data_IF_303775208225
#
_entry.id   IF_303775208225
#
_cell.length_a   1.000
_cell.length_b   1.000
_cell.length_c   1.000
_cell.angle_alpha   90.00
_cell.angle_beta   90.00
_cell.angle_gamma   90.00
#
_symmetry.space_group_name_H-M   'P 1'
#
loop_
_entity.id
_entity.type
_entity.pdbx_description
1 polymer ?
#
# COMPACT_ATOMS: atom_id res chain seq x y z
N UNK A 1 41.80 -13.58 -38.54
CA UNK A 1 41.03 -13.54 -37.02
C UNK A 1 39.56 -14.28 -37.19
N UNK A 2 39.60 -15.09 -36.37
CA UNK A 2 38.00 -15.96 -36.69
C UNK A 2 37.34 -15.54 -35.68
N UNK A 3 36.31 -16.10 -35.86
CA UNK A 3 34.52 -15.92 -35.27
C UNK A 3 34.66 -15.85 -33.91
N UNK A 4 35.29 -17.11 -33.55
CA UNK A 4 35.80 -17.43 -32.32
C UNK A 4 36.52 -16.53 -31.27
N UNK A 5 37.89 -16.08 -32.28
CA UNK A 5 38.73 -15.06 -31.23
C UNK A 5 37.96 -13.62 -31.32
N UNK A 6 36.85 -13.09 -32.07
CA UNK A 6 36.06 -11.95 -31.56
C UNK A 6 34.99 -12.52 -30.23
N UNK A 7 34.64 -13.12 -30.91
CA UNK A 7 33.37 -13.58 -29.44
C UNK A 7 34.07 -13.81 -27.77
N UNK A 8 35.42 -14.74 -28.27
CA UNK A 8 36.26 -14.81 -26.59
C UNK A 8 36.73 -13.38 -26.28
N UNK A 9 37.47 -12.45 -27.19
CA UNK A 9 37.91 -11.34 -26.98
C UNK A 9 36.59 -10.18 -26.09
N UNK A 10 35.13 -10.22 -27.13
CA UNK A 10 33.68 -9.29 -26.52
C UNK A 10 33.93 -10.14 -25.31
N UNK A 11 33.75 -11.34 -25.07
CA UNK A 11 33.38 -11.59 -23.41
C UNK A 11 34.75 -11.45 -22.63
N UNK A 12 35.53 -12.06 -22.98
CA UNK A 12 36.73 -11.22 -22.27
C UNK A 12 36.62 -9.89 -21.74
N UNK A 13 36.19 -8.65 -22.48
CA UNK A 13 35.84 -7.39 -22.45
C UNK A 13 34.71 -7.19 -21.57
N UNK A 14 33.55 -7.36 -21.85
CA UNK A 14 32.22 -7.71 -21.08
C UNK A 14 32.94 -8.11 -19.57
N UNK A 15 33.23 -9.03 -19.29
CA UNK A 15 33.79 -9.57 -18.27
C UNK A 15 34.51 -8.45 -17.67
N UNK A 16 35.60 -7.66 -18.02
CA UNK A 16 36.33 -6.62 -17.49
C UNK A 16 35.75 -5.47 -17.11
N UNK A 17 34.63 -5.45 -17.51
CA UNK A 17 33.53 -4.26 -17.06
C UNK A 17 31.94 -4.74 -16.96
N UNK A 18 31.86 -5.53 -16.21
CA UNK A 18 30.87 -6.38 -15.33
C UNK A 18 30.99 -5.68 -14.03
N UNK A 19 32.43 -5.12 -13.47
CA UNK A 19 32.68 -4.74 -12.05
C UNK A 19 32.20 -3.35 -12.14
N UNK A 20 31.76 -3.06 -13.83
CA UNK A 20 31.46 -1.25 -13.32
C UNK A 20 29.63 -1.49 -13.71
N UNK A 21 29.01 -2.79 -13.65
CA UNK A 21 27.77 -2.45 -14.05
C UNK A 21 27.47 -2.51 -12.65
N UNK A 22 26.97 -1.30 -12.74
CA UNK A 22 26.29 -0.92 -11.48
C UNK A 22 24.38 -1.14 -10.61
N UNK A 23 23.93 -2.13 -11.97
CA UNK A 23 22.82 -2.61 -11.96
C UNK A 23 23.09 -3.85 -11.02
N UNK A 24 24.36 -4.51 -12.20
CA UNK A 24 24.77 -6.34 -11.48
C UNK A 24 25.12 -6.64 -9.82
N UNK A 25 25.67 -5.00 -9.73
CA UNK A 25 26.05 -4.67 -8.27
C UNK A 25 24.95 -4.57 -7.27
N UNK A 26 23.69 -4.43 -8.04
CA UNK A 26 22.71 -3.86 -7.23
C UNK A 26 22.25 -5.26 -6.86
N UNK A 27 22.23 -6.27 -7.94
CA UNK A 27 21.52 -7.54 -8.29
C UNK A 27 22.42 -8.43 -7.19
N UNK A 28 23.42 -8.33 -6.93
CA UNK A 28 24.60 -9.17 -5.81
C UNK A 28 24.64 -9.10 -4.69
N UNK A 29 23.72 -8.06 -4.23
CA UNK A 29 23.31 -7.76 -2.66
C UNK A 29 22.20 -7.94 -2.39
N UNK A 30 21.94 -9.44 -2.86
CA UNK A 30 20.75 -10.07 -3.29
C UNK A 30 19.83 -10.52 -1.37
N UNK A 31 19.57 -9.39 -0.58
CA UNK A 31 19.01 -9.87 0.76
C UNK A 31 18.65 -8.47 0.90
N UNK A 32 18.68 -7.30 0.30
CA UNK A 32 18.15 -6.14 0.53
C UNK A 32 16.61 -5.75 0.42
N UNK A 33 16.64 -6.20 -0.99
CA UNK A 33 15.17 -5.92 -1.37
C UNK A 33 13.98 -6.61 -0.57
N UNK A 34 14.06 -7.87 0.09
CA UNK A 34 13.50 -8.93 0.68
C UNK A 34 12.94 -8.40 1.80
N UNK A 35 14.01 -7.40 2.43
CA UNK A 35 14.05 -6.83 3.37
C UNK A 35 13.35 -5.30 4.13
N UNK A 36 13.15 -4.76 2.65
CA UNK A 36 12.60 -3.85 2.86
C UNK A 36 11.03 -3.28 3.04
N UNK A 37 10.74 -3.10 4.24
CA UNK A 37 9.61 -3.13 4.78
C UNK A 37 8.47 -2.75 4.09
N UNK A 38 9.02 -1.38 3.56
CA UNK A 38 7.88 -0.79 2.41
C UNK A 38 7.56 -1.84 1.38
N UNK A 39 8.15 -2.37 0.88
CA UNK A 39 8.15 -3.37 -0.72
C UNK A 39 6.89 -4.41 0.38
N UNK A 40 7.39 -5.12 1.25
CA UNK A 40 6.62 -6.32 1.78
C UNK A 40 5.08 -5.44 2.36
N UNK A 41 5.36 -3.90 2.82
CA UNK A 41 3.65 -4.26 3.22
C UNK A 41 3.03 -3.45 2.04
N UNK A 42 3.65 -2.92 1.18
CA UNK A 42 2.54 -2.64 -0.45
C UNK A 42 2.61 -3.80 -1.12
N UNK A 43 3.23 -4.62 -1.00
CA UNK A 43 2.54 -6.24 -1.69
C UNK A 43 1.41 -6.92 -1.14
N UNK A 44 1.35 -6.97 0.53
CA UNK A 44 -0.16 -6.90 0.88
C UNK A 44 -0.83 -6.41 0.71
N UNK A 45 -0.74 -4.71 0.68
CA UNK A 45 -1.92 -4.09 0.43
C UNK A 45 -2.53 -4.34 -1.21
N UNK A 46 -1.47 -4.29 -2.03
CA UNK A 46 -1.91 -4.76 -3.35
C UNK A 46 -2.73 -6.61 -3.39
N UNK A 47 -2.36 -7.17 -2.71
CA UNK A 47 -3.19 -9.02 -2.85
C UNK A 47 -4.39 -8.34 -2.28
N UNK A 48 -4.61 -7.60 -1.23
CA UNK A 48 -5.89 -7.03 -0.26
C UNK A 48 -6.49 -6.16 -1.44
N UNK A 49 -5.90 -5.46 -2.15
CA UNK A 49 -6.70 -4.91 -3.39
C UNK A 49 -7.06 -5.47 -4.32
N UNK A 50 -6.26 -6.61 -4.76
CA UNK A 50 -6.92 -7.44 -5.69
C UNK A 50 -8.09 -9.01 -5.16
N UNK A 51 -7.85 -9.16 -4.25
CA UNK A 51 -8.57 -9.99 -3.22
C UNK A 51 -10.08 -8.73 -3.14
N UNK A 52 -10.74 -8.07 -3.04
CA UNK A 52 -11.37 -6.66 -2.85
C UNK A 52 -11.84 -6.66 -4.40
N UNK A 53 -11.04 -6.39 -5.68
CA UNK A 53 -11.93 -6.62 -6.65
C UNK A 53 -12.18 -8.15 -7.30
N UNK A 54 -11.66 -8.97 -7.35
CA UNK A 54 -12.00 -10.09 -7.60
C UNK A 54 -13.22 -10.46 -6.75
N UNK A 55 -13.49 -9.92 -5.84
CA UNK A 55 -14.72 -10.28 -4.52
C UNK A 55 -15.63 -9.36 -4.89
N UNK A 56 -15.95 -8.41 -5.75
CA UNK A 56 -16.40 -6.92 -5.87
C UNK A 56 -17.18 -7.75 -7.61
N UNK A 57 -16.10 -8.48 -8.59
CA UNK A 57 -16.56 -9.09 -9.37
C UNK A 57 -17.77 -10.50 -9.28
N UNK A 58 -17.06 -11.00 -7.97
CA UNK A 58 -18.28 -12.10 -7.97
C UNK A 58 -19.42 -11.29 -7.28
N UNK A 59 -19.79 -10.34 -6.75
CA UNK A 59 -20.70 -10.07 -6.15
C UNK A 59 -21.45 -9.21 -7.06
N UNK A 60 -20.55 -8.82 -8.26
CA UNK A 60 -21.93 -8.20 -9.60
C UNK A 60 -22.25 -9.36 -10.48
N UNK A 61 -21.84 -10.75 -10.45
CA UNK A 61 -22.53 -12.10 -10.97
C UNK A 61 -23.12 -12.40 -10.08
N UNK A 62 -23.42 -12.52 -8.97
CA UNK A 62 -24.30 -13.15 -7.81
C UNK A 62 -25.74 -12.50 -7.82
N UNK A 63 -26.71 -13.68 -8.10
CA UNK A 63 -27.52 -13.05 -8.32
C UNK A 63 -28.56 -13.57 -6.60
N UNK A 64 -28.26 -13.78 -5.74
CA UNK A 64 -28.78 -13.86 -4.24
C UNK A 64 -27.95 -12.89 -3.48
N UNK A 65 -29.30 -11.53 -4.03
CA UNK A 65 -29.09 -10.46 -3.04
C UNK A 65 -28.75 -10.25 -1.13
N UNK A 66 -29.68 -11.59 -0.69
CA UNK A 66 -28.27 -11.88 0.70
C UNK A 66 -26.92 -11.73 0.54
N UNK A 67 -26.49 -12.79 -0.70
CA UNK A 67 -24.87 -13.10 -0.79
C UNK A 67 -24.20 -11.79 -0.84
N UNK A 68 -25.02 -10.98 -2.12
CA UNK A 68 -24.49 -9.98 -2.35
C UNK A 68 -24.54 -8.94 -1.25
N UNK A 69 -25.05 -8.72 -0.88
CA UNK A 69 -24.98 -7.74 0.17
C UNK A 69 -23.84 -7.72 1.39
N UNK A 70 -24.00 -9.12 1.82
CA UNK A 70 -23.20 -9.86 2.71
C UNK A 70 -21.33 -9.47 1.92
N UNK A 71 -20.94 -10.07 0.78
CA UNK A 71 -20.17 -10.11 0.19
C UNK A 71 -19.56 -8.28 0.03
N UNK A 72 -20.38 -7.32 -0.19
CA UNK A 72 -20.36 -6.04 -0.02
C UNK A 72 -19.89 -5.30 1.20
N UNK A 73 -20.19 -6.16 2.24
CA UNK A 73 -19.87 -5.83 3.40
C UNK A 73 -18.83 -5.64 3.76
N UNK A 74 -18.17 -7.32 3.71
CA UNK A 74 -17.14 -7.71 3.49
C UNK A 74 -15.98 -6.80 2.66
N UNK A 75 -16.24 -6.03 1.12
CA UNK A 75 -15.41 -5.07 0.44
C UNK A 75 -15.61 -3.89 1.30
N UNK A 76 -16.23 -3.33 1.99
CA UNK A 76 -16.70 -2.54 2.81
C UNK A 76 -15.62 -2.35 4.11
N UNK A 77 -15.32 -3.74 4.70
CA UNK A 77 -14.63 -3.91 5.93
C UNK A 77 -12.94 -3.74 5.26
N UNK A 78 -12.79 -5.00 4.48
CA UNK A 78 -11.25 -4.38 3.45
C UNK A 78 -10.96 -3.04 3.06
N UNK A 79 -11.85 -2.43 2.66
CA UNK A 79 -11.42 -0.75 2.19
C UNK A 79 -11.12 -0.05 3.61
N UNK A 80 -11.72 -0.19 4.65
CA UNK A 80 -11.84 0.31 5.57
C UNK A 80 -10.06 0.17 6.05
N UNK A 81 -9.80 -1.06 6.20
CA UNK A 81 -8.59 -1.47 7.01
C UNK A 81 -7.13 -1.18 5.41
N UNK A 82 -7.98 -1.42 4.12
CA UNK A 82 -6.57 -0.89 3.71
C UNK A 82 -6.42 0.82 3.66
N UNK A 83 -6.92 1.30 4.05
CA UNK A 83 -7.23 3.01 4.14
C UNK A 83 -6.12 3.15 6.01
N UNK A 84 -6.95 2.17 6.55
CA UNK A 84 -5.53 2.06 7.64
C UNK A 84 -4.21 2.11 7.94
N UNK A 85 -3.69 1.30 6.68
CA UNK A 85 -2.34 0.97 5.78
C UNK A 85 -2.00 2.09 5.36
N UNK A 86 -2.42 2.97 4.50
CA UNK A 86 -1.66 4.04 3.71
C UNK A 86 -0.73 4.74 4.60
N UNK A 87 -1.48 5.22 5.98
CA UNK A 87 -0.79 6.12 5.98
C UNK A 87 0.91 5.54 7.11
N UNK A 88 0.63 4.51 7.32
CA UNK A 88 2.15 3.42 7.50
C UNK A 88 2.72 3.18 6.06
N UNK A 89 2.42 3.36 5.14
CA UNK A 89 3.20 3.09 3.85
C UNK A 89 3.75 4.26 3.55
N UNK A 90 2.84 5.52 3.77
CA UNK A 90 3.39 6.68 3.91
C UNK A 90 4.52 7.31 4.06
N UNK A 91 4.37 6.84 5.68
CA UNK A 91 6.03 6.84 6.23
C UNK A 91 6.91 5.77 6.01
N UNK A 92 6.87 4.73 5.46
CA UNK A 92 7.91 3.89 4.86
C UNK A 92 8.06 4.80 3.56
N UNK A 93 7.34 5.36 2.95
CA UNK A 93 7.76 5.77 1.46
C UNK A 93 8.92 7.04 1.74
N UNK A 94 8.65 7.93 2.53
CA UNK A 94 9.52 8.86 3.00
C UNK A 94 10.71 8.82 3.79
N UNK A 95 10.77 7.02 3.92
CA UNK A 95 12.26 6.87 5.18
C UNK A 95 13.12 6.30 3.84
N UNK A 96 14.47 7.13 4.04
CA UNK A 96 15.63 7.33 3.15
C UNK A 96 16.08 6.22 3.63
N UNK A 97 15.96 4.54 3.02
CA UNK A 97 16.82 3.68 2.68
C UNK A 97 17.90 3.60 2.50
N UNK A 98 19.32 2.94 2.82
CA UNK A 98 20.46 3.03 2.49
C UNK A 98 20.74 2.29 1.06
N UNK A 99 20.96 2.82 -0.40
CA UNK A 99 20.44 2.51 -1.45
C UNK A 99 19.86 2.51 -2.44
N UNK A 100 18.88 3.34 -1.70
CA UNK A 100 17.29 3.82 -2.80
C UNK A 100 17.77 4.92 -3.63
N UNK A 101 17.67 5.31 -4.63
CA UNK A 101 17.88 6.80 -5.39
C UNK A 101 16.71 7.96 -4.93
N UNK A 102 16.66 8.67 -5.40
CA UNK A 102 15.95 9.69 -5.15
C UNK A 102 14.53 9.24 -6.21
N UNK A 103 14.64 9.00 -7.23
CA UNK A 103 13.94 8.48 -8.43
C UNK A 103 12.76 7.48 -7.37
N UNK A 104 13.92 6.44 -7.01
CA UNK A 104 13.21 5.60 -6.30
C UNK A 104 12.02 5.62 -5.04
N UNK A 105 12.44 6.96 -4.87
CA UNK A 105 12.09 7.35 -3.59
C UNK A 105 10.72 8.47 -3.87
N UNK A 106 10.65 9.13 -5.37
CA UNK A 106 9.72 9.94 -5.98
C UNK A 106 8.53 8.51 -6.51
N UNK A 107 9.05 7.61 -6.93
CA UNK A 107 7.84 6.43 -7.43
C UNK A 107 7.41 6.00 -6.08
N UNK A 108 7.97 6.12 -5.13
CA UNK A 108 7.06 5.61 -3.72
C UNK A 108 5.85 5.98 -3.75
N UNK A 109 6.23 7.41 -3.36
CA UNK A 109 5.38 7.93 -3.02
C UNK A 109 3.99 8.32 -4.11
N UNK A 110 4.48 8.24 -4.77
CA UNK A 110 3.54 8.23 -6.47
C UNK A 110 2.32 6.98 -6.20
N UNK A 111 3.40 5.90 -6.10
CA UNK A 111 2.39 4.74 -5.59
C UNK A 111 1.54 4.96 -4.54
N UNK A 112 2.44 5.53 -3.12
CA UNK A 112 1.37 5.63 -2.09
C UNK A 112 0.28 6.45 -2.53
N UNK A 113 0.57 7.75 -2.92
CA UNK A 113 -0.65 9.10 -3.04
C UNK A 113 -1.52 8.39 -3.76
N UNK A 114 -1.59 7.31 -5.17
CA UNK A 114 -2.53 6.90 -6.13
C UNK A 114 -3.26 5.65 -5.25
N UNK A 115 -3.13 4.92 -4.36
CA UNK A 115 -3.55 4.06 -3.09
C UNK A 115 -4.82 4.38 -2.97
N UNK A 116 -5.50 5.41 -2.13
CA UNK A 116 -6.91 6.11 -1.44
C UNK A 116 -7.27 6.20 -2.62
N UNK A 117 -7.48 6.43 -4.13
CA UNK A 117 -8.03 6.73 -4.85
C UNK A 117 -8.52 5.09 -5.29
N UNK A 118 -7.22 4.59 -5.48
CA UNK A 118 -7.38 2.90 -6.09
C UNK A 118 -8.14 2.47 -5.26
N UNK A 119 -8.48 2.04 -3.69
CA UNK A 119 -8.89 1.83 -3.14
C UNK A 119 -10.83 2.38 -3.29
N UNK A 120 -10.82 3.31 -3.00
CA UNK A 120 -12.15 4.13 -3.25
C UNK A 120 -12.67 3.73 -4.18
N UNK A 121 -12.15 3.88 -6.10
CA UNK A 121 -12.51 2.97 -6.81
C UNK A 121 -13.56 1.88 -6.81
N UNK A 122 -13.13 0.91 -6.05
CA UNK A 122 -13.44 -0.56 -5.93
C UNK A 122 -15.06 -0.65 -5.84
N UNK A 123 -15.86 -1.20 -6.45
CA UNK A 123 -17.47 -1.38 -6.54
C UNK A 123 -17.23 -2.27 -5.02
N UNK A 124 -18.27 -1.90 -4.40
CA UNK A 124 -18.84 -1.81 -2.20
C UNK A 124 -20.42 -1.82 -2.66
N UNK A 125 -21.03 -1.90 -3.45
CA UNK A 125 -22.31 -1.75 -3.59
C UNK A 125 -22.68 -0.32 -2.58
N UNK A 126 -22.20 0.64 -1.82
CA UNK A 126 -22.65 2.20 -1.67
C UNK A 126 -22.47 2.53 -2.93
N UNK A 127 -23.47 3.55 -3.29
CA UNK A 127 -23.35 4.53 -4.02
C UNK A 127 -22.73 5.25 -3.85
N UNK A 128 -21.69 5.67 -3.59
CA UNK A 128 -20.31 6.62 -3.37
C UNK A 128 -20.39 7.88 -4.56
N UNK A 129 -21.68 7.89 -4.70
CA UNK A 129 -21.91 9.26 -6.19
C UNK A 129 -22.20 10.16 -5.54
N UNK A 130 -21.49 11.53 -5.23
CA UNK A 130 -21.97 12.66 -4.68
C UNK A 130 -23.01 13.30 -5.74
N UNK A 131 -24.09 12.16 -6.13
CA UNK A 131 -25.51 12.91 -7.13
C UNK A 131 -25.98 12.70 -5.90
N UNK A 132 -26.72 13.78 -5.61
CA UNK A 132 -28.10 14.23 -4.70
C UNK A 132 -29.17 14.00 -6.16
N UNK A 133 -29.74 13.16 -6.05
CA UNK A 133 -30.98 12.70 -6.87
C UNK A 133 -32.02 12.56 -5.89
N UNK A 134 -32.84 13.11 -4.81
CA UNK A 134 -33.69 12.54 -4.21
C UNK A 134 -34.53 12.17 -4.88
N UNK A 135 -35.45 10.95 -3.88
CA UNK A 135 -36.07 10.33 -4.28
C UNK A 135 -35.71 8.98 -3.88
N UNK A 136 -35.97 8.26 -2.58
CA UNK A 136 -36.50 7.57 -2.01
C UNK A 136 -38.15 7.67 -2.54
N UNK A 137 -38.33 7.04 -3.91
CA UNK A 137 -39.82 7.07 -4.77
C UNK A 137 -39.55 5.06 -4.48
N UNK A 138 -40.60 4.73 -3.72
CA UNK A 138 -40.88 3.23 -3.60
C UNK A 138 -41.31 2.64 -4.71
N UNK A 139 -40.46 2.33 -5.89
CA UNK A 139 -41.09 1.61 -7.30
C UNK A 139 -41.33 -0.01 -7.09
N UNK A 140 -42.63 0.01 -6.02
CA UNK A 140 -43.67 -0.77 -6.45
C UNK A 140 -44.10 -0.43 -7.71
N UNK A 141 -43.59 -0.86 -8.95
CA UNK A 141 -44.37 -1.17 -10.18
C UNK A 141 -45.52 -2.00 -10.14
N UNK A 142 -47.03 -1.22 -9.23
CA UNK A 142 -48.38 -1.62 -9.62
C UNK A 142 -48.24 -1.55 -10.81
N UNK A 143 -48.15 -2.89 -11.53
CA UNK A 143 -49.51 -3.23 -12.75
C UNK A 143 -50.50 -2.68 -12.26
N UNK A 144 -51.29 -1.74 -12.63
CA UNK A 144 -52.74 -1.10 -12.75
C UNK A 144 -53.69 -2.49 -12.57
N UNK A 145 -54.28 -3.11 -11.75
CA UNK A 145 -54.84 -3.82 -11.58
C UNK A 145 -56.22 -3.11 -12.04
N UNK A 146 -56.70 -3.00 -13.48
CA UNK A 146 -57.97 -2.51 -13.92
C UNK A 146 -59.13 -3.23 -13.54
N UNK A 147 -59.76 -2.94 -12.43
CA UNK A 147 -60.86 -3.82 -11.89
C UNK A 147 -62.45 -3.20 -12.90
N UNK A 148 -62.29 -3.80 -14.27
CA UNK A 148 -63.53 -3.57 -14.61
C UNK A 148 -64.27 -4.47 -14.34
N UNK A 149 -64.94 -4.00 -13.32
CA UNK A 149 -66.42 -4.42 -12.44
C UNK A 149 -67.63 -4.47 -13.19
N UNK A 150 -68.02 -5.77 -14.34
CA UNK A 150 -69.03 -6.29 -14.42
C UNK A 150 -70.19 -6.53 -13.07
N UNK A 151 -71.09 -5.82 -12.89
CA UNK A 151 -72.35 -5.64 -12.17
C UNK A 151 -72.91 -7.63 -12.50
N UNK A 152 -73.39 -7.67 -11.42
CA UNK A 152 -74.27 -9.01 -11.21
C UNK A 152 -73.81 -10.01 -11.54
N UNK A 153 -73.26 -11.17 -10.28
CA UNK A 153 -73.72 -12.25 -10.05
C UNK A 153 -73.18 -12.85 -8.90
N UNK A 154 -74.28 -13.23 -8.29
CA UNK A 154 -73.59 -14.09 -6.95
C UNK A 154 -72.61 -14.78 -6.37
N UNK A 155 -71.73 -14.13 -6.43
CA UNK A 155 -70.61 -14.70 -5.67
C UNK A 155 -70.37 -15.44 -4.67
N UNK A 156 -70.69 -16.47 -4.70
CA UNK A 156 -70.60 -17.76 -3.79
C UNK A 156 -69.33 -17.66 -2.50
N UNK A 157 -69.54 -17.34 -1.51
CA UNK A 157 -68.50 -17.16 -0.54
C UNK A 157 -67.66 -18.21 -0.31
N UNK A 158 -67.86 -19.65 -1.06
CA UNK A 158 -67.27 -20.44 -0.72
C UNK A 158 -65.91 -20.92 -1.75
N UNK A 159 -65.35 -19.37 -2.89
CA UNK A 159 -64.66 -19.62 -3.94
C UNK A 159 -63.47 -19.35 -3.11
N UNK A 160 -63.40 -18.76 -1.75
CA UNK A 160 -62.23 -18.90 -1.13
C UNK A 160 -62.22 -19.70 0.27
N UNK A 161 -61.91 -20.95 -0.21
CA UNK A 161 -61.93 -22.00 1.01
C UNK A 161 -60.55 -21.96 1.22
N UNK A 162 -59.92 -21.11 2.27
CA UNK A 162 -59.45 -21.34 3.01
C UNK A 162 -58.82 -22.85 3.58
N UNK A 163 -58.27 -23.79 2.92
CA UNK A 163 -57.62 -24.85 3.34
C UNK A 163 -56.54 -24.82 4.26
N UNK A 164 -56.72 -25.89 5.36
CA UNK A 164 -55.60 -26.16 6.07
C UNK A 164 -54.27 -26.19 5.51
N UNK A 165 -54.01 -26.63 4.23
CA UNK A 165 -52.91 -26.18 3.63
C UNK A 165 -52.45 -24.89 3.32
N UNK A 166 -53.06 -23.90 3.06
CA UNK A 166 -52.61 -22.54 2.69
C UNK A 166 -52.89 -22.07 3.60
N UNK A 167 -53.42 -22.60 4.93
CA UNK A 167 -52.58 -22.15 6.11
C UNK A 167 -51.29 -21.70 6.31
N UNK A 168 -50.74 -23.43 6.32
CA UNK A 168 -50.04 -23.76 7.17
C UNK A 168 -48.40 -22.96 5.99
N UNK A 169 -48.87 -23.00 4.23
CA UNK A 169 -48.22 -21.96 3.56
C UNK A 169 -47.66 -20.94 3.67
N UNK A 170 -48.81 -20.05 4.51
CA UNK A 170 -49.00 -18.49 4.89
C UNK A 170 -47.53 -18.69 6.03
N UNK A 171 -48.23 -19.61 6.90
CA UNK A 171 -47.63 -19.31 8.31
C UNK A 171 -45.94 -19.84 8.33
N UNK A 172 -45.73 -20.29 7.12
CA UNK A 172 -44.33 -20.63 6.69
C UNK A 172 -43.63 -19.81 6.06
N UNK A 173 -43.85 -19.33 5.24
CA UNK A 173 -43.55 -17.98 4.56
C UNK A 173 -43.18 -16.53 5.28
N UNK A 174 -44.49 -16.50 6.54
CA UNK A 174 -44.34 -15.18 7.49
C UNK A 174 -43.32 -15.38 8.34
N UNK A 175 -43.28 -16.82 8.65
CA UNK A 175 -42.23 -17.23 9.77
C UNK A 175 -40.71 -17.00 8.96
N UNK A 176 -40.61 -17.45 7.45
CA UNK A 176 -39.33 -17.26 6.57
C UNK A 176 -39.23 -15.53 6.48
N UNK A 177 -40.26 -14.73 6.43
CA UNK A 177 -39.90 -13.86 6.04
C UNK A 177 -39.66 -13.00 7.35
N UNK A 178 -39.91 -13.01 8.78
CA UNK A 178 -39.71 -13.11 10.39
C UNK A 178 -38.17 -13.13 10.23
N UNK A 179 -37.29 -13.65 9.52
CA UNK A 179 -36.46 -14.78 9.88
C UNK A 179 -35.45 -13.58 9.00
N UNK A 180 -35.76 -13.27 7.80
CA UNK A 180 -35.18 -12.65 6.78
C UNK A 180 -34.99 -11.28 7.17
N UNK A 181 -36.33 -10.84 7.91
CA UNK A 181 -36.20 -8.94 8.97
C UNK A 181 -35.61 -9.19 9.59
N UNK A 182 -34.88 -9.97 10.80
CA UNK A 182 -33.98 -10.10 11.73
C UNK A 182 -32.74 -10.35 11.34
N UNK A 183 -32.40 -10.57 10.12
CA UNK A 183 -31.07 -10.86 9.68
C UNK A 183 -30.85 -9.64 8.57
N UNK A 184 -31.58 -8.24 8.10
CA UNK A 184 -31.52 -7.39 7.81
C UNK A 184 -31.26 -6.36 8.91
N UNK A 185 -31.64 -6.51 10.02
CA UNK A 185 -31.73 -5.63 11.51
C UNK A 185 -29.85 -5.52 11.45
N UNK A 186 -29.87 -6.91 12.02
CA UNK A 186 -28.10 -6.89 12.05
C UNK A 186 -27.49 -6.33 11.43
N UNK A 187 -27.63 -6.88 9.40
CA UNK A 187 -27.48 -6.09 8.70
C UNK A 187 -27.22 -4.59 8.62
N UNK A 188 -28.27 -4.09 9.53
CA UNK A 188 -28.46 -2.95 9.43
C UNK A 188 -27.50 -1.82 10.14
N UNK A 189 -27.29 -2.87 11.49
CA UNK A 189 -26.79 -2.33 13.48
C UNK A 189 -25.04 -2.43 12.20
N UNK A 190 -24.70 -3.30 11.38
CA UNK A 190 -23.65 -3.63 11.07
C UNK A 190 -23.14 -2.58 10.04
N UNK A 191 -23.84 -2.37 9.61
CA UNK A 191 -24.00 -0.77 7.94
C UNK A 191 -23.67 0.23 9.20
N UNK A 192 -24.24 0.92 10.15
CA UNK A 192 -24.24 1.76 11.02
C UNK A 192 -22.98 2.17 11.48
N UNK A 193 -22.63 1.15 12.42
CA UNK A 193 -21.25 1.18 12.56
C UNK A 193 -20.39 1.85 11.85
N UNK A 194 -20.04 0.86 10.83
CA UNK A 194 -19.20 0.72 9.36
C UNK A 194 -19.61 2.52 9.07
N UNK A 195 -20.36 3.00 9.08
CA UNK A 195 -21.15 4.28 8.91
C UNK A 195 -20.01 5.43 9.73
N UNK A 196 -20.54 4.83 10.79
CA UNK A 196 -19.53 5.80 11.26
C UNK A 196 -18.08 5.95 11.08
N UNK A 197 -17.67 4.51 11.63
CA UNK A 197 -16.03 4.53 11.34
C UNK A 197 -15.35 5.06 9.87
N UNK A 198 -16.37 4.93 9.05
CA UNK A 198 -15.82 5.43 7.73
C UNK A 198 -16.24 6.84 7.89
N UNK A 199 -16.40 7.24 8.65
CA UNK A 199 -16.57 8.97 9.02
C UNK A 199 -15.73 9.87 10.08
N UNK A 200 -15.14 8.53 10.63
CA UNK A 200 -14.03 8.97 11.44
C UNK A 200 -13.02 8.64 10.66
N UNK A 201 -12.68 7.67 9.99
CA UNK A 201 -11.41 7.42 8.81
C UNK A 201 -11.42 9.26 8.28
N UNK A 202 -12.64 9.49 7.87
CA UNK A 202 -12.82 10.74 6.90
C UNK A 202 -11.92 12.08 7.44
N UNK A 203 -12.53 12.37 8.73
CA UNK A 203 -11.99 13.38 9.52
C UNK A 203 -10.41 12.83 9.61
N UNK A 204 -10.16 11.97 10.49
CA UNK A 204 -8.65 11.80 10.57
C UNK A 204 -8.00 11.76 9.14
N UNK A 205 -8.14 11.10 8.00
CA UNK A 205 -7.62 11.54 6.86
C UNK A 205 -7.34 13.37 6.52
N UNK A 206 -8.13 14.12 6.86
CA UNK A 206 -7.92 15.35 6.54
C UNK A 206 -7.14 16.34 7.77
N UNK A 207 -7.50 15.62 8.62
CA UNK A 207 -6.48 16.08 10.25
C UNK A 207 -4.59 15.83 9.93
N UNK A 208 -4.44 14.60 9.45
CA UNK A 208 -3.25 14.02 8.84
C UNK A 208 -2.46 15.11 7.90
N UNK A 209 -3.08 15.86 6.94
CA UNK A 209 -2.17 16.63 5.87
C UNK A 209 -1.39 17.69 6.89
N UNK A 210 -1.44 18.28 7.50
CA UNK A 210 -0.33 19.24 8.34
C UNK A 210 0.55 18.57 9.20
N UNK A 211 0.61 17.44 8.98
CA UNK A 211 1.37 16.20 9.95
C UNK A 211 2.56 16.33 8.98
N UNK A 212 2.23 15.94 7.44
CA UNK A 212 3.64 15.61 6.76
C UNK A 212 4.41 17.21 6.35
N UNK A 213 4.34 18.18 6.64
CA UNK A 213 5.18 19.34 6.81
C UNK A 213 6.37 19.02 7.78
N UNK A 214 5.83 18.94 9.49
CA UNK A 214 6.55 18.64 10.54
C UNK A 214 7.59 17.24 10.29
N UNK A 215 7.04 16.66 9.81
CA UNK A 215 7.53 15.16 9.33
C UNK A 215 8.70 15.42 8.26
N UNK A 216 8.41 16.04 7.40
CA UNK A 216 9.62 16.83 5.99
C UNK A 216 10.88 17.44 6.61
N UNK A 217 10.25 18.53 7.82
CA UNK A 217 10.86 19.45 8.50
C UNK A 217 11.92 18.71 9.24
N UNK A 218 11.44 17.64 10.07
CA UNK A 218 12.48 16.64 11.18
C UNK A 218 13.28 15.71 10.19
N UNK A 219 12.90 15.43 8.86
CA UNK A 219 13.81 14.25 8.32
C UNK A 219 14.70 15.27 7.26
N UNK A 220 14.66 16.42 7.06
CA UNK A 220 15.72 17.41 6.67
C UNK A 220 16.92 17.86 7.75
N UNK A 221 16.42 18.13 9.31
CA UNK A 221 16.75 18.54 10.36
C UNK A 221 17.91 16.78 10.29
N UNK A 222 17.42 15.80 10.48
CA UNK A 222 18.45 14.92 10.42
C UNK A 222 19.71 14.04 9.48
N UNK A 223 18.98 14.60 8.21
CA UNK A 223 19.72 14.13 7.38
C UNK A 223 20.81 15.22 7.75
N UNK A 224 20.75 16.33 7.47
CA UNK A 224 21.63 17.82 7.38
C UNK A 224 22.59 17.30 8.82
N UNK A 225 22.19 16.82 9.88
CA UNK A 225 22.80 16.17 11.40
C UNK A 225 23.82 14.97 10.66
N UNK A 226 23.31 13.96 9.87
CA UNK A 226 24.26 13.04 9.12
C UNK A 226 24.86 13.34 8.30
N UNK A 227 25.06 14.05 7.31
CA UNK A 227 25.93 15.09 6.51
C UNK A 227 26.99 15.66 7.32
N UNK A 228 26.82 16.43 8.36
CA UNK A 228 27.75 17.10 9.64
C UNK A 228 28.63 16.26 10.05
N UNK A 229 28.27 15.20 10.41
CA UNK A 229 29.00 14.33 11.90
C UNK A 229 29.62 13.45 10.07
N UNK A 230 28.82 12.79 9.16
CA UNK A 230 30.26 12.23 7.94
C UNK A 230 31.37 12.95 7.27
N UNK A 231 31.04 14.20 7.70
CA UNK A 231 31.95 15.42 7.31
C UNK A 231 32.98 15.56 8.60
N UNK A 232 32.92 15.57 9.91
CA UNK A 232 33.80 15.55 10.90
C UNK A 232 34.24 14.44 10.73
N UNK A 233 33.48 13.14 10.64
CA UNK A 233 34.47 12.11 10.50
C UNK A 233 35.59 11.99 9.40
N UNK A 234 35.33 12.38 8.83
CA UNK A 234 35.84 12.28 7.25
C UNK A 234 37.57 13.45 7.64
N UNK A 235 36.86 14.58 8.32
CA UNK A 235 38.06 15.65 8.35
C UNK A 235 39.14 15.03 9.80
N UNK A 236 38.28 14.16 10.35
CA UNK A 236 39.39 13.74 11.72
C UNK A 236 39.95 12.82 10.91
N UNK A 237 39.85 11.91 10.24
CA UNK A 237 39.93 10.97 9.49
C UNK A 237 41.55 11.12 8.34
N UNK A 238 41.06 12.31 8.01
CA UNK A 238 42.63 12.99 6.99
C UNK A 238 43.33 13.50 7.61
N UNK A 239 43.19 14.62 9.33
CA UNK A 239 43.97 14.85 10.10
C UNK A 239 44.61 13.44 10.65
N UNK A 240 44.38 12.62 10.99
CA UNK A 240 44.91 11.13 11.62
C UNK A 240 45.99 10.61 10.46
N UNK A 241 45.41 10.70 9.13
CA UNK A 241 46.11 10.49 8.02
C UNK A 241 47.53 11.45 7.80
N UNK A 242 47.25 12.64 8.22
CA UNK A 242 48.24 13.59 8.11
C UNK A 242 49.19 13.57 8.93
N UNK A 243 49.08 13.01 10.86
CA UNK A 243 50.13 12.94 11.64
C UNK A 243 51.09 11.68 11.48
N UNK A 244 49.88 11.15 11.06
CA UNK A 244 51.05 10.00 10.68
C UNK A 244 52.06 10.16 9.24
N UNK A 245 51.74 10.67 8.43
CA UNK A 245 52.21 10.92 7.50
C UNK A 245 53.79 11.96 8.09
N UNK A 246 53.73 12.89 8.98
CA UNK A 246 54.28 13.75 9.73
C UNK A 246 55.40 13.03 10.57
N UNK A 247 54.87 12.00 11.33
CA UNK A 247 55.88 11.16 12.02
C UNK A 247 56.61 10.05 11.42
N UNK A 248 56.34 9.83 10.19
CA UNK A 248 57.26 8.90 9.58
C UNK A 248 58.32 9.82 8.67
N UNK A 249 58.36 10.92 8.47
CA UNK A 249 59.16 12.14 7.99
C UNK A 249 60.27 12.39 8.89
N UNK A 250 59.67 12.74 9.94
CA UNK A 250 60.54 12.92 11.51
C UNK A 250 61.50 11.58 11.52
N UNK A 251 61.21 10.75 11.27
CA UNK A 251 61.93 8.99 11.38
C UNK A 251 63.52 8.87 10.26
N UNK A 252 62.17 9.31 9.05
CA UNK A 252 63.32 9.49 7.89
C UNK A 252 64.53 10.41 7.85
N UNK A 253 64.25 11.73 8.71
CA UNK A 253 65.14 12.59 8.62
C UNK A 253 66.59 11.93 9.53
N UNK A 254 65.72 11.57 11.06
CA UNK A 254 66.86 10.82 11.51
C UNK A 254 67.94 9.72 11.17
N UNK A 255 67.23 8.89 10.65
CA UNK A 255 67.80 7.67 9.39
C UNK A 255 68.79 8.43 8.42
N UNK A 256 68.87 9.98 7.99
CA UNK A 256 69.33 10.22 7.18
C UNK A 256 70.66 11.16 7.71
N UNK A 257 70.30 12.21 8.80
CA UNK A 257 71.52 12.02 9.54
C UNK A 257 72.29 11.34 10.62
N UNK A 258 71.58 10.14 11.03
CA UNK A 258 72.31 9.14 11.27
C UNK A 258 73.79 8.63 10.36
N UNK A 259 72.84 8.04 8.88
CA UNK A 259 74.13 8.24 7.70
C UNK A 259 74.97 9.31 7.19
N UNK A 260 74.66 10.19 7.60
CA UNK A 260 75.35 11.53 7.13
C UNK A 260 76.71 11.40 8.59
N UNK A 261 76.15 11.70 9.43
CA UNK A 261 76.97 11.56 10.79
C UNK A 261 78.15 10.29 10.98
N UNK A 262 77.51 9.04 10.41
CA UNK A 262 78.32 8.07 10.00
C UNK A 262 79.46 7.90 9.18
N UNK A 263 79.20 8.44 7.73
CA UNK A 263 79.95 8.92 6.73
C UNK A 263 81.08 9.96 6.81
N UNK A 264 80.39 11.12 7.78
CA UNK A 264 81.62 12.29 8.47
C UNK A 264 82.36 11.42 9.37
N UNK A 265 82.10 10.44 10.18
CA UNK A 265 83.51 10.00 10.81
C UNK A 265 84.02 8.96 10.21
N UNK A 266 83.15 8.29 9.00
CA UNK A 266 84.24 7.46 7.99
C UNK A 266 85.64 8.46 7.56
N UNK A 267 84.85 9.44 6.78
CA UNK A 267 85.58 10.39 6.25
C UNK A 267 86.89 11.26 6.67
N UNK A 268 86.59 11.54 7.99
CA UNK A 268 87.39 12.15 9.04
C UNK A 268 88.17 11.22 9.63
N UNK A 269 88.30 10.04 9.66
CA UNK A 269 89.47 8.93 9.78
C UNK A 269 90.66 8.53 8.76
#
# INVERSE_FOLDING_TARGET
>A
MSVIDILTRVDSICKKYDKYDVDKQRGDGGNFASDDAFARLYSSVEADIEAALSKSELASQEKNRAAVVAMNAEIRRTKAKLLEEVPKLQRLAYKKVKGLTKEDLAARNDMVLALPDRIQSIPDGTSNGTKQTGGWTASASRTEIKFDSPSDGSFDANYFQQTEESNKFRQEFEMRKMKQDQGLDTIAEGLDTLKNMAHDMNEELDRQVPLIDEIDTKVDRANADLKNTNVRLKDTINQLRSSRNFCIDIILLCIILGIAAYLYNVLKK
#
